data_IF_511589557951
#
_entry.id   IF_511589557951
#
_cell.length_a   1.000
_cell.length_b   1.000
_cell.length_c   1.000
_cell.angle_alpha   90.00
_cell.angle_beta   90.00
_cell.angle_gamma   90.00
#
_symmetry.space_group_name_H-M   'P 1'
#
loop_
_entity.id
_entity.type
_entity.pdbx_description
1 polymer ?
#
# COMPACT_ATOMS: atom_id res chain seq x y z
N UNK A 1 37.70 18.62 -8.88
CA UNK A 1 36.75 17.67 -9.58
C UNK A 1 35.90 17.24 -8.86
N UNK A 2 34.43 17.23 -8.98
CA UNK A 2 33.42 16.35 -8.42
C UNK A 2 33.45 14.86 -8.62
N UNK A 3 34.22 13.93 -7.58
CA UNK A 3 33.73 12.31 -7.97
C UNK A 3 32.92 11.69 -8.51
N UNK A 4 32.77 11.63 -9.96
CA UNK A 4 31.49 10.82 -10.44
C UNK A 4 30.73 9.16 -9.48
N UNK A 5 29.94 9.36 -8.85
CA UNK A 5 29.48 8.47 -8.26
C UNK A 5 29.01 7.20 -8.91
N UNK A 6 28.57 6.18 -9.04
CA UNK A 6 28.32 4.62 -9.42
C UNK A 6 27.15 5.12 -10.06
N UNK A 7 25.68 6.09 -9.42
CA UNK A 7 24.81 6.61 -9.74
C UNK A 7 24.92 7.35 -11.33
N UNK A 8 25.78 8.21 -11.59
CA UNK A 8 26.38 8.79 -12.84
C UNK A 8 26.67 8.14 -13.90
N UNK A 9 26.88 6.24 -13.66
CA UNK A 9 26.82 5.50 -14.61
C UNK A 9 25.82 4.91 -15.51
N UNK A 10 24.74 4.70 -14.58
CA UNK A 10 23.85 4.50 -14.88
C UNK A 10 22.48 5.21 -15.87
N UNK A 11 21.92 4.90 -17.28
CA UNK A 11 21.32 5.91 -17.95
C UNK A 11 19.65 5.81 -17.13
N UNK A 12 19.07 7.40 -16.99
CA UNK A 12 18.35 7.39 -16.01
C UNK A 12 17.51 7.69 -14.19
N UNK A 13 19.02 6.93 -14.03
CA UNK A 13 19.51 6.99 -12.69
C UNK A 13 19.61 8.18 -12.09
N UNK A 14 19.96 9.20 -12.42
CA UNK A 14 19.87 10.76 -12.28
C UNK A 14 18.99 11.52 -12.32
N UNK A 15 17.79 11.19 -12.86
CA UNK A 15 16.39 11.88 -13.27
C UNK A 15 15.58 11.51 -11.90
N UNK A 16 15.93 11.12 -10.70
CA UNK A 16 15.25 10.79 -9.55
C UNK A 16 14.14 12.22 -8.94
N UNK A 17 14.12 13.15 -9.40
CA UNK A 17 13.50 14.32 -8.70
C UNK A 17 12.09 14.73 -9.34
N UNK A 18 11.67 13.77 -10.39
CA UNK A 18 10.11 14.46 -11.15
C UNK A 18 9.01 14.05 -10.09
N UNK A 19 9.23 13.16 -8.85
CA UNK A 19 8.23 12.80 -8.03
C UNK A 19 7.79 13.05 -6.90
N UNK A 20 8.31 14.37 -6.69
CA UNK A 20 7.94 14.42 -4.81
C UNK A 20 6.77 15.13 -4.61
N UNK A 21 5.90 14.12 -3.68
CA UNK A 21 4.69 15.07 -3.67
C UNK A 21 3.81 14.15 -4.58
N UNK A 22 3.91 13.37 -5.53
CA UNK A 22 3.03 12.76 -6.16
C UNK A 22 2.94 11.66 -5.16
N UNK A 23 1.89 10.93 -5.63
CA UNK A 23 1.48 9.57 -4.87
C UNK A 23 1.40 8.50 -5.67
N UNK A 24 2.58 7.79 -5.03
CA UNK A 24 3.08 6.65 -5.73
C UNK A 24 2.79 5.03 -5.27
N UNK A 25 2.17 4.14 -5.64
CA UNK A 25 2.16 2.79 -5.10
C UNK A 25 3.62 2.05 -4.09
N UNK A 26 3.29 1.79 -2.85
CA UNK A 26 4.60 1.84 -2.04
C UNK A 26 3.85 0.20 -1.25
N UNK A 27 5.00 -0.28 -0.38
CA UNK A 27 4.92 -0.97 0.56
C UNK A 27 5.36 -2.69 0.22
N UNK A 28 5.34 -3.93 1.02
CA UNK A 28 5.71 -4.73 0.73
C UNK A 28 4.71 -5.76 -0.01
N UNK A 29 3.88 -5.84 0.43
CA UNK A 29 2.49 -6.60 -0.38
C UNK A 29 1.04 -5.29 -0.75
N UNK A 30 1.42 -4.47 -1.57
CA UNK A 30 1.28 -3.15 -1.40
C UNK A 30 -0.23 -3.33 -2.76
N UNK A 31 -0.99 -4.51 -3.19
CA UNK A 31 -1.80 -4.32 -3.98
C UNK A 31 -2.96 -6.02 -3.51
N UNK A 32 -4.06 -5.82 -3.09
CA UNK A 32 -4.96 -6.61 -3.33
C UNK A 32 -6.62 -6.60 -4.43
N UNK A 33 -6.98 -7.86 -4.35
CA UNK A 33 -8.54 -7.82 -4.64
C UNK A 33 -9.69 -8.06 -4.09
N UNK A 34 -11.21 -7.89 -4.28
CA UNK A 34 -11.77 -8.50 -3.91
C UNK A 34 -12.91 -9.12 -5.33
N UNK A 35 -14.32 -10.08 -4.86
CA UNK A 35 -14.48 -10.97 -5.56
C UNK A 35 -15.38 -10.17 -6.54
N UNK A 36 -15.57 -8.57 -6.24
CA UNK A 36 -16.20 -7.88 -7.41
C UNK A 36 -15.22 -7.15 -8.39
N UNK A 37 -14.03 -7.73 -8.62
CA UNK A 37 -13.05 -7.36 -9.34
C UNK A 37 -12.37 -6.35 -8.78
N UNK A 38 -12.95 -5.42 -8.06
CA UNK A 38 -11.74 -4.04 -7.64
C UNK A 38 -10.45 -4.23 -7.24
N UNK A 39 -9.48 -3.30 -7.68
CA UNK A 39 -7.84 -3.37 -7.40
C UNK A 39 -7.84 -2.59 -6.27
N UNK A 40 -7.25 -2.86 -5.05
CA UNK A 40 -6.62 -2.30 -4.08
C UNK A 40 -5.32 -1.94 -4.04
N UNK A 41 -4.57 -0.42 -4.02
CA UNK A 41 -3.17 -1.02 -3.77
C UNK A 41 -2.83 0.12 -3.07
N UNK A 42 -2.17 -0.04 -2.44
CA UNK A 42 -1.33 0.80 -1.30
C UNK A 42 -0.79 1.60 -2.01
N UNK A 43 -0.69 3.21 -1.46
CA UNK A 43 -0.16 4.29 -1.88
C UNK A 43 0.04 5.46 -0.75
N UNK A 44 1.31 6.09 -1.15
CA UNK A 44 1.87 7.25 -0.19
C UNK A 44 2.28 8.03 -1.12
N UNK A 45 2.34 9.33 -0.79
CA UNK A 45 3.14 11.14 -1.09
C UNK A 45 4.56 10.79 -0.70
N UNK A 46 5.20 10.06 -2.04
CA UNK A 46 6.52 10.06 -2.50
C UNK A 46 7.45 11.36 -2.03
N UNK A 47 8.47 11.62 -0.80
CA UNK A 47 9.50 12.46 -1.24
C UNK A 47 10.59 12.06 -2.24
N UNK A 48 10.81 10.53 -2.80
CA UNK A 48 12.02 10.18 -3.64
C UNK A 48 11.58 9.11 -3.76
N UNK A 49 11.79 8.71 -5.10
CA UNK A 49 11.19 6.91 -5.84
C UNK A 49 12.20 5.87 -5.07
N UNK A 50 12.80 6.08 -3.85
CA UNK A 50 13.27 5.08 -3.79
C UNK A 50 12.51 4.75 -2.62
N UNK A 51 11.40 5.39 -1.74
CA UNK A 51 10.62 5.03 -0.68
C UNK A 51 9.63 4.03 -1.17
N UNK A 52 9.72 3.82 -1.91
CA UNK A 52 8.93 2.44 -2.95
C UNK A 52 8.29 1.02 -1.86
N UNK A 53 9.49 0.75 -0.76
CA UNK A 53 9.38 -0.35 -0.13
C UNK A 53 9.35 0.21 1.47
N UNK A 54 8.58 1.50 1.55
CA UNK A 54 7.73 2.36 2.82
C UNK A 54 6.63 1.94 2.83
N UNK A 55 5.33 1.71 3.75
CA UNK A 55 4.08 1.38 3.90
C UNK A 55 3.25 2.64 3.45
N UNK A 56 2.07 2.50 2.73
CA UNK A 56 1.39 3.47 2.36
C UNK A 56 0.69 4.04 3.11
N UNK A 57 0.16 4.83 2.92
CA UNK A 57 -0.76 5.89 4.05
C UNK A 57 -2.15 6.12 3.70
N UNK A 58 -2.68 5.70 2.35
CA UNK A 58 -3.94 5.21 1.93
C UNK A 58 -3.76 4.27 0.71
N UNK A 59 -5.04 3.63 0.86
CA UNK A 59 -5.46 2.64 -0.03
C UNK A 59 -6.57 3.46 -1.02
N UNK A 60 -6.11 3.00 -2.85
CA UNK A 60 -6.69 3.50 -3.63
C UNK A 60 -7.57 2.16 -4.19
N UNK A 61 -9.21 2.37 -4.39
CA UNK A 61 -9.78 0.98 -5.01
C UNK A 61 -9.98 1.61 -6.69
N UNK A 62 -9.55 0.82 -6.86
CA UNK A 62 -9.61 0.93 -8.66
C UNK A 62 -10.45 0.16 -9.50
N UNK A 63 -11.87 0.65 -10.05
CA UNK A 63 -12.24 -0.49 -10.95
C UNK A 63 -11.46 -0.52 -12.45
N UNK A 64 -10.97 -1.90 -12.52
CA UNK A 64 -9.48 -2.17 -13.56
C UNK A 64 -10.65 -2.12 -14.75
N UNK A 65 -11.57 -2.59 -15.20
CA UNK A 65 -12.81 -2.49 -15.86
C UNK A 65 -13.15 -1.47 -16.76
N UNK A 66 -13.32 -0.09 -15.94
CA UNK A 66 -13.90 1.12 -16.39
C UNK A 66 -12.53 1.99 -16.42
N UNK A 67 -11.37 1.28 -15.79
CA UNK A 67 -9.96 2.25 -15.43
C UNK A 67 -10.44 3.57 -14.93
N UNK A 68 -11.42 3.75 -13.81
CA UNK A 68 -11.22 4.16 -12.82
C UNK A 68 -11.10 4.38 -11.34
N UNK A 69 -10.97 5.44 -10.82
CA UNK A 69 -10.65 5.46 -9.41
C UNK A 69 -11.63 6.03 -8.51
N UNK A 70 -12.38 4.50 -7.85
CA UNK A 70 -13.81 4.62 -7.17
C UNK A 70 -13.71 4.89 -6.14
N UNK A 71 -12.36 5.13 -5.04
CA UNK A 71 -12.43 5.67 -3.86
C UNK A 71 -10.74 5.94 -3.46
N UNK A 72 -10.48 6.55 -2.24
CA UNK A 72 -8.98 6.48 -1.73
C UNK A 72 -9.38 6.30 -0.28
N UNK A 73 -8.94 5.14 0.33
CA UNK A 73 -9.41 4.93 2.24
C UNK A 73 -7.98 5.48 2.56
N UNK A 74 -8.28 6.29 3.68
CA UNK A 74 -7.13 6.68 4.89
C UNK A 74 -6.82 5.58 5.58
N UNK A 75 -5.68 5.17 5.38
CA UNK A 75 -5.40 4.51 6.74
C UNK A 75 -5.10 5.41 8.21
N UNK A 76 -5.48 4.42 9.49
CA UNK A 76 -5.07 5.13 10.68
C UNK A 76 -3.43 5.29 10.65
N UNK A 77 -2.68 3.84 9.86
CA UNK A 77 -1.05 4.30 10.05
C UNK A 77 -0.50 3.81 8.70
N UNK A 78 0.41 4.03 8.42
CA UNK A 78 0.86 3.42 7.37
C UNK A 78 1.10 1.81 7.38
N UNK A 79 0.80 1.36 6.40
CA UNK A 79 0.88 -0.10 6.05
C UNK A 79 1.65 -0.89 4.96
N UNK A 80 2.56 -1.21 5.98
CA UNK A 80 3.21 -2.31 4.27
C UNK A 80 2.76 -3.94 3.55
N UNK A 81 1.54 -3.92 4.19
CA UNK A 81 0.66 -4.82 3.79
C UNK A 81 -0.54 -4.65 3.66
N UNK A 82 -1.32 -4.85 2.43
CA UNK A 82 -2.73 -5.17 2.59
C UNK A 82 -3.23 -6.24 1.56
N UNK A 83 -4.54 -6.83 2.13
CA UNK A 83 -5.14 -7.70 2.29
C UNK A 83 -6.64 -7.13 1.43
N UNK A 84 -7.74 -8.14 0.66
CA UNK A 84 -8.94 -7.76 0.94
C UNK A 84 -9.68 -9.16 1.52
N UNK A 85 -10.68 -9.23 1.82
CA UNK A 85 -11.06 -10.73 2.06
C UNK A 85 -12.13 -10.52 0.79
N UNK A 86 -12.45 -11.84 0.99
CA UNK A 86 -13.80 -12.11 -0.44
C UNK A 86 -15.19 -11.72 0.44
N UNK A 87 -16.01 -12.00 -0.33
CA UNK A 87 -17.57 -11.86 0.15
C UNK A 87 -18.14 -10.72 -0.34
N UNK A 88 -19.72 -10.57 0.26
CA UNK A 88 -20.25 -9.48 -0.12
C UNK A 88 -20.16 -7.97 0.54
N UNK A 89 -19.36 -8.24 1.49
CA UNK A 89 -18.91 -7.02 2.73
C UNK A 89 -17.22 -7.21 2.62
N UNK A 90 -16.94 -7.07 1.82
CA UNK A 90 -15.13 -7.16 1.87
C UNK A 90 -14.70 -6.58 2.82
N UNK A 91 -13.45 -6.87 3.97
CA UNK A 91 -12.91 -6.17 4.54
C UNK A 91 -11.67 -5.92 4.20
N UNK A 92 -11.03 -4.70 4.34
CA UNK A 92 -9.65 -4.51 4.03
C UNK A 92 -8.34 -4.57 5.42
N UNK A 93 -7.84 -5.35 5.06
CA UNK A 93 -6.93 -5.43 6.51
C UNK A 93 -5.40 -4.94 5.96
N UNK A 94 -4.89 -4.56 6.77
CA UNK A 94 -3.65 -3.43 6.99
C UNK A 94 -2.46 -3.78 7.51
N UNK A 95 -1.39 -4.20 7.46
CA UNK A 95 -0.01 -4.25 8.43
C UNK A 95 0.46 -3.15 9.16
N UNK A 96 0.22 -3.12 9.68
CA UNK A 96 1.02 -1.66 10.67
C UNK A 96 2.67 -1.71 10.88
N UNK A 97 3.03 -1.11 11.38
CA UNK A 97 4.42 -0.49 11.67
C UNK A 97 4.52 -1.22 13.15
N UNK A 98 3.79 -1.21 14.01
CA UNK A 98 3.73 -2.13 15.18
C UNK A 98 3.83 -4.13 15.18
N UNK A 99 3.42 -4.13 14.14
CA UNK A 99 2.80 -5.95 13.70
C UNK A 99 1.42 -5.89 13.47
N UNK A 100 0.59 -5.43 14.30
CA UNK A 100 -0.89 -5.44 14.52
C UNK A 100 -1.20 -5.44 13.01
N UNK A 101 -2.54 -5.37 12.79
CA UNK A 101 -3.73 -5.15 11.59
C UNK A 101 -4.85 -4.40 12.04
N UNK A 102 -4.28 -3.33 11.21
CA UNK A 102 -6.09 -2.59 11.45
C UNK A 102 -6.91 -3.04 10.24
N UNK A 103 -8.36 -3.14 10.56
CA UNK A 103 -9.34 -3.45 9.54
C UNK A 103 -10.03 -2.67 9.13
N UNK A 104 -10.75 -2.56 8.20
CA UNK A 104 -11.89 -1.63 7.53
C UNK A 104 -12.81 -2.16 7.03
N UNK A 105 -13.69 -2.05 6.70
CA UNK A 105 -14.68 -2.32 5.56
C UNK A 105 -14.30 -1.69 4.35
N UNK A 106 -13.95 -2.16 3.19
CA UNK A 106 -13.27 -2.05 2.38
C UNK A 106 -14.41 -1.20 1.37
N UNK A 107 -15.47 -1.54 1.33
CA UNK A 107 -16.54 -0.41 0.65
C UNK A 107 -16.42 1.21 0.95
N UNK A 108 -15.98 1.42 2.23
CA UNK A 108 -16.17 2.63 2.98
C UNK A 108 -15.08 3.15 3.13
N UNK A 109 -13.65 2.41 3.66
CA UNK A 109 -12.56 2.37 4.59
C UNK A 109 -12.73 2.92 5.93
N UNK A 110 -14.34 2.78 6.39
CA UNK A 110 -14.44 2.77 8.04
C UNK A 110 -13.17 1.68 8.68
N UNK A 111 -12.86 2.05 9.97
CA UNK A 111 -12.38 1.61 10.46
C UNK A 111 -12.95 0.78 11.44
N UNK A 112 -12.81 -0.56 11.71
CA UNK A 112 -13.76 -1.39 12.56
C UNK A 112 -13.09 -1.80 13.46
N UNK A 113 -11.65 -2.71 13.44
CA UNK A 113 -10.77 -3.31 14.71
C UNK A 113 -9.69 -3.11 14.15
N UNK A 114 -8.88 -3.51 15.61
CA UNK A 114 -7.58 -3.78 15.66
C UNK A 114 -7.32 -5.45 15.71
N UNK A 115 -6.39 -5.86 15.27
CA UNK A 115 -6.04 -7.41 15.76
C UNK A 115 -4.73 -7.12 15.90
N UNK A 116 -4.15 -8.37 16.34
CA UNK A 116 -2.48 -8.62 17.18
C UNK A 116 -1.81 -7.32 17.94
N UNK A 117 -0.60 -7.02 17.76
CA UNK A 117 0.19 -6.20 18.29
C UNK A 117 1.01 -6.93 19.64
N UNK A 118 0.86 -8.67 19.78
CA UNK A 118 1.63 -9.21 20.56
C UNK A 118 2.71 -10.03 20.09
N UNK A 119 2.92 -9.65 18.74
CA UNK A 119 4.11 -10.61 18.10
C UNK A 119 5.14 -10.49 17.74
N UNK A 120 6.22 -11.39 18.55
CA UNK A 120 7.51 -11.54 18.61
C UNK A 120 7.63 -11.80 16.53
N UNK A 121 7.27 -11.69 16.06
CA UNK A 121 7.35 -12.22 14.70
C UNK A 121 6.57 -11.04 13.86
N UNK A 122 7.52 -10.37 12.62
CA UNK A 122 6.74 -9.50 11.46
C UNK A 122 6.12 -10.26 10.42
N UNK A 123 4.85 -9.92 10.43
CA UNK A 123 4.29 -10.59 9.05
C UNK A 123 4.62 -10.49 8.02
N UNK A 124 4.62 -11.27 6.89
CA UNK A 124 5.49 -11.13 6.00
C UNK A 124 4.87 -10.89 4.60
N UNK A 125 3.76 -11.82 4.73
CA UNK A 125 2.45 -11.76 3.91
C UNK A 125 1.47 -12.06 4.52
N UNK A 126 0.06 -11.68 4.08
CA UNK A 126 -1.02 -11.59 4.03
C UNK A 126 -2.06 -12.40 3.23
N UNK A 127 -2.75 -13.68 3.27
CA UNK A 127 -3.48 -14.12 2.55
C UNK A 127 -5.29 -14.36 2.82
N UNK A 128 -5.92 -13.91 2.29
CA UNK A 128 -7.41 -14.08 2.51
C UNK A 128 -8.04 -15.13 1.65
N UNK A 129 -8.32 -16.42 2.70
CA UNK A 129 -8.95 -17.51 1.68
C UNK A 129 -10.30 -17.44 1.48
N UNK A 130 -10.84 -17.97 0.91
CA UNK A 130 -12.61 -17.72 0.45
C UNK A 130 -13.27 -19.03 1.25
#
# INVERSE_FOLDING_TARGET
PKKKTWRDRIPGLSKHEAHAGARLPSGWQLTAHDDAGRLYVSMRATATVDDHDTGGDEVWVIDPKSRTLVNRLKLRAEASIIEVTAGADPLLVAARPDFSFDVYKANTGEWTRRIGGQIVMTPFAAVASK
#
